data_IF_213925340042
#
_entry.id   IF_213925340042
#
_cell.length_a   1.000
_cell.length_b   1.000
_cell.length_c   1.000
_cell.angle_alpha   90.00
_cell.angle_beta   90.00
_cell.angle_gamma   90.00
#
_symmetry.space_group_name_H-M   'P 1'
#
loop_
_entity.id
_entity.type
_entity.pdbx_description
1 polymer ?
#
# COMPACT_ATOMS: atom_id res chain seq x y z
N UNK A 1 -10.40 -9.48 2.27
CA UNK A 1 -10.18 -8.07 2.79
C UNK A 1 -8.77 -7.56 1.79
N UNK A 2 -8.33 -7.30 0.53
CA UNK A 2 -7.60 -6.75 -0.21
C UNK A 2 -7.10 -5.44 -0.72
N UNK A 3 -6.32 -5.27 0.17
CA UNK A 3 -6.14 -3.58 0.29
C UNK A 3 -5.20 -3.40 -1.18
N UNK A 4 -5.23 -1.92 -1.83
CA UNK A 4 -4.07 -1.40 -2.28
C UNK A 4 -3.78 0.41 -1.87
N UNK A 5 -2.48 0.29 -1.68
CA UNK A 5 -1.76 1.51 -0.84
C UNK A 5 -1.29 2.17 -2.34
N UNK A 6 -2.23 3.80 -2.11
CA UNK A 6 -1.96 4.09 -3.10
C UNK A 6 -0.86 5.67 -2.81
N UNK A 7 0.30 6.06 -3.22
CA UNK A 7 1.32 6.80 -2.52
C UNK A 7 1.28 7.61 -4.26
N UNK A 8 1.40 8.91 -3.44
CA UNK A 8 2.01 10.05 -4.62
C UNK A 8 3.51 10.34 -4.37
N UNK A 9 3.83 10.60 -5.37
CA UNK A 9 5.55 11.09 -5.12
C UNK A 9 5.36 12.04 -6.71
N UNK A 10 6.08 13.39 -5.85
CA UNK A 10 6.21 14.46 -6.67
C UNK A 10 7.76 14.99 -6.74
N UNK A 11 8.34 14.97 -7.70
CA UNK A 11 9.45 14.81 -7.88
C UNK A 11 9.86 16.62 -8.39
N UNK A 12 8.95 17.13 -8.01
CA UNK A 12 8.98 19.06 -8.28
C UNK A 12 9.96 19.62 -7.29
N UNK A 13 11.12 20.50 -8.04
CA UNK A 13 11.66 21.46 -7.49
C UNK A 13 11.31 22.50 -7.07
N UNK A 14 10.36 22.76 -6.01
CA UNK A 14 10.25 24.21 -5.33
C UNK A 14 9.61 24.15 -3.95
N UNK A 15 10.72 24.64 -2.98
CA UNK A 15 10.77 24.80 -2.13
C UNK A 15 10.00 26.00 -1.44
N UNK A 16 8.77 26.18 -1.17
CA UNK A 16 7.77 26.63 -0.78
C UNK A 16 6.22 25.86 -0.62
N UNK A 17 5.66 25.01 -0.98
CA UNK A 17 4.32 24.33 -0.86
C UNK A 17 4.81 23.19 -0.69
N UNK A 18 5.86 22.54 0.36
CA UNK A 18 5.55 21.62 0.85
C UNK A 18 4.17 20.24 1.32
N UNK A 19 4.46 19.18 0.23
CA UNK A 19 3.52 17.91 1.14
C UNK A 19 1.90 17.97 0.92
N UNK A 20 1.70 17.89 -0.15
CA UNK A 20 0.11 16.91 -0.09
C UNK A 20 0.56 15.57 -0.68
N UNK A 21 1.47 15.26 0.18
CA UNK A 21 1.86 13.73 -0.24
C UNK A 21 0.83 12.34 0.70
N UNK A 22 0.03 12.83 -0.21
CA UNK A 22 -1.00 12.11 0.20
C UNK A 22 -1.42 10.29 0.18
N UNK A 23 -2.26 9.19 1.05
CA UNK A 23 -2.56 8.05 0.36
C UNK A 23 -3.85 8.18 0.31
N UNK A 24 -4.55 6.82 -0.10
CA UNK A 24 -5.56 6.16 -0.22
C UNK A 24 -5.84 5.06 -0.11
N UNK A 25 -6.58 4.32 0.72
CA UNK A 25 -6.44 2.65 0.27
C UNK A 25 -7.95 2.12 -0.45
N UNK A 26 -7.42 1.45 -1.27
CA UNK A 26 -8.69 0.89 -1.98
C UNK A 26 -8.67 -0.02 -1.33
N UNK A 27 -10.31 -0.74 -1.75
CA UNK A 27 -10.77 -1.80 -0.90
C UNK A 27 -11.98 -2.54 -2.07
N UNK A 28 -11.12 -3.46 -2.28
CA UNK A 28 -12.06 -4.44 -3.65
C UNK A 28 -12.44 -5.63 -2.95
N UNK A 29 -13.88 -5.84 -3.11
CA UNK A 29 -14.54 -7.03 -2.62
C UNK A 29 -14.36 -8.41 -3.58
N UNK A 30 -13.68 -7.95 -4.87
CA UNK A 30 -13.15 -9.55 -5.61
C UNK A 30 -11.63 -9.19 -5.90
N UNK A 31 -10.78 -10.26 -5.75
CA UNK A 31 -9.74 -10.45 -6.45
C UNK A 31 -9.20 -10.33 -7.58
N UNK A 32 -10.23 -10.59 -8.17
CA UNK A 32 -10.30 -10.21 -9.93
C UNK A 32 -10.44 -8.98 -10.14
N UNK A 33 -10.79 -7.57 -9.32
CA UNK A 33 -10.85 -6.18 -9.79
C UNK A 33 -9.35 -6.12 -9.43
N UNK A 34 -8.48 -6.60 -7.93
CA UNK A 34 -7.38 -6.12 -7.99
C UNK A 34 -6.21 -6.77 -9.28
N UNK A 35 -6.63 -7.74 -10.00
CA UNK A 35 -5.61 -8.28 -10.80
C UNK A 35 -5.90 -7.66 -12.43
N UNK A 36 -7.17 -6.97 -12.63
CA UNK A 36 -7.24 -6.15 -13.81
C UNK A 36 -6.82 -5.04 -13.20
N UNK A 37 -7.21 -4.15 -12.26
CA UNK A 37 -6.11 -2.62 -12.05
C UNK A 37 -4.62 -3.02 -12.39
N UNK A 38 -3.93 -4.01 -12.03
CA UNK A 38 -2.39 -4.48 -11.71
C UNK A 38 -2.76 -4.52 -13.02
N UNK A 39 -2.85 -5.16 -14.11
CA UNK A 39 -2.86 -5.51 -15.26
C UNK A 39 -2.62 -4.11 -16.24
N UNK A 40 -3.54 -2.75 -15.59
CA UNK A 40 -3.70 -1.93 -16.15
C UNK A 40 -3.06 -1.30 -16.13
N UNK A 41 -1.50 -1.31 -15.14
CA UNK A 41 -0.75 -0.22 -14.45
C UNK A 41 0.59 -0.43 -15.77
N UNK A 42 1.47 0.70 -15.39
CA UNK A 42 2.89 0.38 -16.19
C UNK A 42 3.68 -0.01 -14.96
N UNK A 43 4.63 -0.73 -15.35
CA UNK A 43 5.05 -1.68 -14.65
C UNK A 43 6.75 -0.98 -14.49
N UNK A 44 7.61 -0.58 -13.64
CA UNK A 44 8.66 -0.26 -13.20
C UNK A 44 9.38 -1.01 -12.20
N UNK A 45 10.36 -2.38 -12.36
CA UNK A 45 10.86 -3.45 -11.53
C UNK A 45 9.66 -4.36 -10.94
N UNK A 46 9.67 -3.89 -10.22
CA UNK A 46 8.75 -4.91 -9.22
C UNK A 46 7.49 -3.69 -8.73
N UNK A 47 7.19 -2.48 -9.01
CA UNK A 47 6.37 -1.03 -8.52
C UNK A 47 5.44 -0.54 -10.50
N UNK A 48 4.55 -1.32 -9.42
CA UNK A 48 2.86 -0.29 -10.15
C UNK A 48 2.64 0.63 -10.12
N UNK A 49 2.45 1.37 -11.23
CA UNK A 49 2.12 2.80 -11.68
C UNK A 49 0.76 3.34 -12.34
N UNK A 50 -0.31 3.85 -11.46
CA UNK A 50 -1.24 4.32 -12.67
C UNK A 50 -0.95 6.16 -13.04
N UNK A 51 -1.46 6.52 -14.32
CA UNK A 51 -1.75 8.13 -14.55
C UNK A 51 -3.12 7.94 -14.31
N UNK A 52 -3.13 9.04 -13.13
CA UNK A 52 -4.97 9.29 -12.60
C UNK A 52 -5.08 10.99 -12.76
N UNK A 53 -5.98 11.14 -13.10
CA UNK A 53 -6.11 13.00 -13.31
C UNK A 53 -7.50 13.43 -12.51
N UNK A 54 -7.74 14.66 -11.91
CA UNK A 54 -8.69 15.37 -11.29
C UNK A 54 -8.81 16.55 -12.18
N UNK A 55 -9.90 17.13 -11.68
CA UNK A 55 -10.41 18.35 -12.31
C UNK A 55 -8.95 19.63 -11.87
N UNK A 56 -8.07 19.31 -11.04
CA UNK A 56 -7.21 20.16 -11.10
C UNK A 56 -5.99 19.76 -10.71
N UNK A 57 -5.73 18.69 -11.56
CA UNK A 57 -4.30 17.60 -11.43
C UNK A 57 -4.52 17.09 -13.16
N UNK A 58 -3.29 16.82 -14.03
CA UNK A 58 -3.40 16.25 -14.83
C UNK A 58 -2.32 15.03 -14.86
N UNK A 59 -2.50 14.14 -15.54
CA UNK A 59 -1.72 13.17 -15.69
C UNK A 59 -0.89 12.62 -14.42
N UNK A 60 -1.13 12.56 -13.68
CA UNK A 60 -0.10 12.41 -12.41
C UNK A 60 0.14 10.83 -11.92
N UNK A 61 0.86 10.55 -12.18
CA UNK A 61 1.71 9.01 -11.98
C UNK A 61 1.73 8.92 -10.25
N UNK A 62 1.30 7.72 -10.30
CA UNK A 62 0.59 7.27 -8.71
C UNK A 62 1.62 5.95 -8.57
N UNK A 63 1.56 5.37 -7.36
CA UNK A 63 2.06 4.48 -6.91
C UNK A 63 1.20 3.17 -6.34
N UNK A 64 1.34 1.90 -6.91
CA UNK A 64 0.58 1.25 -6.55
C UNK A 64 0.95 0.25 -5.84
N UNK A 65 0.58 0.00 -4.40
CA UNK A 65 1.52 -1.05 -3.85
C UNK A 65 -0.11 -2.45 -3.59
N UNK A 66 0.01 -3.64 -3.43
CA UNK A 66 -1.11 -3.95 -3.62
C UNK A 66 -0.53 -5.00 -1.77
N UNK A 67 -1.33 -4.99 -1.08
CA UNK A 67 -1.29 -5.86 0.05
C UNK A 67 -1.04 -7.44 -0.14
N UNK A 68 0.11 -7.66 0.08
CA UNK A 68 0.05 -9.29 -0.19
C UNK A 68 -0.30 -10.39 0.83
N UNK A 69 -1.37 -11.03 1.05
CA UNK A 69 -1.56 -11.77 2.20
C UNK A 69 -0.23 -12.38 3.31
N UNK A 70 0.76 -13.15 2.12
CA UNK A 70 1.62 -13.73 2.95
C UNK A 70 2.40 -12.75 3.92
N UNK A 71 2.18 -11.06 3.73
CA UNK A 71 2.81 -10.67 4.54
C UNK A 71 2.25 -10.10 5.45
N UNK A 72 1.19 -10.22 5.44
CA UNK A 72 0.22 -10.05 6.66
C UNK A 72 0.66 -10.71 8.29
N UNK A 73 0.25 -11.62 8.29
CA UNK A 73 0.67 -12.25 9.76
C UNK A 73 1.49 -13.41 9.64
N UNK A 74 2.21 -13.61 10.59
CA UNK A 74 3.19 -14.53 11.18
C UNK A 74 2.91 -15.27 12.59
N UNK A 75 3.22 -16.24 12.58
CA UNK A 75 3.06 -17.14 14.18
C UNK A 75 3.67 -18.44 14.25
N UNK A 76 4.41 -17.88 15.58
CA UNK A 76 5.50 -19.14 15.65
C UNK A 76 4.91 -20.24 16.09
N UNK A 77 3.61 -20.05 16.75
CA UNK A 77 3.09 -21.54 17.06
C UNK A 77 1.31 -21.24 17.29
N UNK A 78 0.93 -21.71 16.41
CA UNK A 78 -0.52 -21.43 15.90
C UNK A 78 -1.28 -22.38 16.97
N UNK A 79 -0.87 -23.00 17.73
CA UNK A 79 -1.25 -23.44 18.62
C UNK A 79 -1.52 -23.45 20.25
N UNK A 80 -0.39 -21.94 20.38
CA UNK A 80 -0.61 -21.01 21.38
C UNK A 80 -2.08 -20.21 21.57
N UNK A 81 -3.34 -19.82 22.64
CA UNK A 81 -4.13 -19.00 22.49
C UNK A 81 -3.36 -17.46 22.63
N UNK A 82 -3.61 -16.55 21.33
CA UNK A 82 -3.74 -14.88 21.92
C UNK A 82 -4.37 -14.59 23.15
N UNK A 83 -3.61 -14.26 24.19
CA UNK A 83 -4.29 -13.10 25.29
C UNK A 83 -4.18 -11.93 25.10
N UNK A 84 -5.54 -11.18 24.72
CA UNK A 84 -5.55 -9.64 24.84
C UNK A 84 -4.78 -8.79 25.57
N UNK A 85 -4.71 -9.25 27.12
CA UNK A 85 -3.73 -8.73 27.83
C UNK A 85 -1.92 -8.22 27.85
N UNK A 86 -1.83 -9.50 26.70
CA UNK A 86 0.20 -9.73 26.18
C UNK A 86 0.12 -9.44 24.80
N UNK A 87 -0.88 -8.54 24.37
CA UNK A 87 -0.93 -7.92 22.88
C UNK A 87 -1.18 -6.61 22.64
N UNK A 88 0.16 -6.26 22.16
CA UNK A 88 0.05 -4.53 21.95
C UNK A 88 -0.34 -4.09 20.19
N UNK A 89 -0.61 -3.02 20.66
CA UNK A 89 -0.78 -2.42 19.32
C UNK A 89 0.85 -0.99 19.01
N UNK A 90 1.13 -1.39 17.52
CA UNK A 90 2.98 -0.79 17.50
C UNK A 90 2.12 -0.13 16.07
N UNK A 91 2.47 1.32 16.08
CA UNK A 91 2.38 2.33 15.44
C UNK A 91 3.69 2.64 15.03
N UNK A 92 3.96 3.70 13.81
CA UNK A 92 4.85 4.57 13.05
C UNK A 92 5.80 3.30 12.70
N UNK A 93 5.06 2.22 12.19
CA UNK A 93 6.13 1.44 11.34
C UNK A 93 6.12 1.61 10.16
N UNK A 94 7.65 1.83 9.63
CA UNK A 94 8.28 1.20 8.17
C UNK A 94 7.10 1.12 6.90
N UNK A 95 6.78 1.51 6.07
CA UNK A 95 5.86 0.91 5.05
C UNK A 95 5.92 -0.32 4.85
N UNK A 96 7.14 -0.82 4.69
CA UNK A 96 7.55 -2.09 3.73
C UNK A 96 7.63 -3.13 4.99
N UNK A 97 7.07 -2.87 6.31
CA UNK A 97 7.20 -3.96 7.09
C UNK A 97 6.44 -5.06 6.86
N UNK A 98 6.67 -6.51 6.88
CA UNK A 98 6.20 -7.65 6.90
C UNK A 98 6.10 -8.43 7.66
N UNK A 99 5.12 -9.19 8.48
CA UNK A 99 5.27 -10.39 9.07
C UNK A 99 5.83 -11.48 8.22
N UNK A 100 7.02 -11.39 8.20
CA UNK A 100 7.70 -13.01 8.19
C UNK A 100 9.15 -13.12 8.61
N UNK A 101 9.68 -13.77 8.37
CA UNK A 101 10.95 -14.61 8.78
C UNK A 101 12.01 -13.55 7.68
N UNK A 102 13.03 -12.93 8.03
CA UNK A 102 13.51 -12.70 7.33
C UNK A 102 14.11 -13.59 5.97
#
# INVERSE_FOLDING_TARGET
>A
MKSLIYEYFDSGQDKETATYNGYAFLIFELEGSVHMLLNSCSREGDKYFLAVSSPTMKCKSVQLRPWVLSDANFVVNPNLPLDARKTVFVGGVPRPLKACWG
#
